data_IF_068989659213
#
_entry.id   IF_068989659213
#
_cell.length_a   1.000
_cell.length_b   1.000
_cell.length_c   1.000
_cell.angle_alpha   90.00
_cell.angle_beta   90.00
_cell.angle_gamma   90.00
#
_symmetry.space_group_name_H-M   'P 1'
#
loop_
_entity.id
_entity.type
_entity.pdbx_description
1 polymer ?
#
# COMPACT_ATOMS: atom_id res chain seq x y z
N UNK A 1 23.12 -7.12 6.11
CA UNK A 1 21.66 -6.60 5.53
C UNK A 1 20.75 -8.12 5.86
N UNK A 2 20.54 -9.05 7.50
CA UNK A 2 20.39 -10.12 7.67
C UNK A 2 19.29 -9.20 9.16
N UNK A 3 20.13 -8.31 9.50
CA UNK A 3 19.14 -7.85 10.96
C UNK A 3 18.28 -7.06 10.19
N UNK A 4 18.63 -6.35 9.53
CA UNK A 4 16.97 -4.95 9.12
C UNK A 4 15.83 -6.29 8.70
N UNK A 5 16.56 -7.07 7.65
CA UNK A 5 15.09 -8.15 6.86
C UNK A 5 14.41 -8.72 8.20
N UNK A 6 14.94 -9.12 9.33
CA UNK A 6 14.58 -10.11 10.50
C UNK A 6 13.38 -8.70 11.43
N UNK A 7 13.56 -7.32 11.46
CA UNK A 7 13.27 -6.73 12.50
C UNK A 7 12.00 -6.25 11.21
N UNK A 8 11.87 -6.30 10.00
CA UNK A 8 10.86 -6.00 8.88
C UNK A 8 9.88 -7.00 9.28
N UNK A 9 10.61 -8.23 8.99
CA UNK A 9 9.51 -9.36 9.48
C UNK A 9 8.69 -9.67 10.40
N UNK A 10 9.79 -9.07 11.93
CA UNK A 10 9.02 -9.42 13.05
C UNK A 10 7.90 -7.92 12.96
N UNK A 11 8.08 -6.90 12.55
CA UNK A 11 7.29 -5.71 12.06
C UNK A 11 5.91 -6.53 11.66
N UNK A 12 6.32 -6.91 10.03
CA UNK A 12 4.96 -7.74 9.47
C UNK A 12 4.38 -8.46 10.09
N UNK A 13 4.84 -9.47 11.16
CA UNK A 13 4.10 -10.62 11.81
C UNK A 13 3.50 -9.82 12.86
N UNK A 14 4.07 -8.94 13.71
CA UNK A 14 2.98 -8.14 14.88
C UNK A 14 1.76 -7.44 14.06
N UNK A 15 2.03 -6.74 12.96
CA UNK A 15 0.89 -6.21 12.28
C UNK A 15 -0.13 -7.65 11.78
N UNK A 16 0.21 -8.43 10.88
CA UNK A 16 -0.99 -9.62 10.75
C UNK A 16 -1.24 -9.92 12.57
N UNK A 17 -0.69 -10.46 13.13
CA UNK A 17 -1.04 -11.20 14.40
C UNK A 17 -2.20 -10.05 15.37
N UNK A 18 -1.95 -8.24 15.42
CA UNK A 18 -2.88 -8.25 16.00
C UNK A 18 -4.08 -7.52 15.06
N UNK A 19 -4.18 -7.54 13.65
CA UNK A 19 -5.29 -7.76 12.57
C UNK A 19 -6.20 -9.12 12.97
N UNK A 20 -5.23 -9.82 13.12
CA UNK A 20 -6.13 -11.18 13.17
C UNK A 20 -7.11 -11.02 14.54
N UNK A 21 -6.39 -10.56 15.65
CA UNK A 21 -6.87 -10.55 16.73
C UNK A 21 -7.79 -9.35 16.68
N UNK A 22 -7.59 -8.67 16.40
CA UNK A 22 -8.61 -7.45 15.96
C UNK A 22 -10.24 -8.41 15.32
N UNK A 23 -10.27 -8.99 14.20
CA UNK A 23 -10.90 -9.68 13.55
C UNK A 23 -11.41 -10.94 13.99
N UNK A 24 -10.71 -11.54 14.98
CA UNK A 24 -11.32 -12.54 15.67
C UNK A 24 -11.73 -12.53 16.88
N UNK A 25 -11.92 -11.67 17.75
CA UNK A 25 -12.44 -10.79 18.91
C UNK A 25 -13.85 -10.29 18.75
N UNK A 26 -14.09 -9.92 16.98
CA UNK A 26 -15.56 -10.03 16.67
C UNK A 26 -16.41 -11.05 16.26
N UNK A 27 -17.80 -11.16 16.79
CA UNK A 27 -18.76 -12.08 16.75
C UNK A 27 -18.72 -12.41 15.31
N UNK A 28 -19.01 -14.00 14.60
CA UNK A 28 -18.34 -14.10 13.28
C UNK A 28 -19.13 -13.42 12.19
N UNK A 29 -20.32 -12.41 12.61
CA UNK A 29 -21.16 -11.91 11.60
C UNK A 29 -20.87 -11.00 11.80
N UNK A 30 -19.95 -10.17 12.05
CA UNK A 30 -19.28 -8.68 12.51
C UNK A 30 -17.95 -8.94 11.65
N UNK A 31 -17.62 -9.64 11.12
CA UNK A 31 -16.07 -9.51 11.08
C UNK A 31 -16.12 -8.98 9.70
N UNK A 32 -15.25 -8.17 9.24
CA UNK A 32 -15.14 -7.76 8.30
C UNK A 32 -14.10 -7.78 7.33
N UNK A 33 -12.88 -8.12 7.91
CA UNK A 33 -12.07 -8.69 7.24
C UNK A 33 -11.04 -7.71 6.55
N UNK A 34 -10.82 -6.63 6.90
CA UNK A 34 -10.14 -5.43 6.27
C UNK A 34 -10.19 -4.44 7.66
N UNK A 35 -9.11 -3.44 7.29
CA UNK A 35 -8.79 -2.28 8.54
C UNK A 35 -7.86 -1.74 8.93
N UNK A 36 -7.47 -1.50 9.42
CA UNK A 36 -5.67 -1.19 9.77
C UNK A 36 -5.08 -1.15 10.65
N UNK A 37 -4.05 -1.34 11.42
CA UNK A 37 -3.09 -1.64 12.28
C UNK A 37 -2.33 -0.46 12.43
N UNK A 38 -2.86 1.03 13.13
CA UNK A 38 -1.93 1.92 13.60
C UNK A 38 -2.22 2.38 12.37
N UNK A 39 -1.19 2.97 10.95
CA UNK A 39 -1.16 3.60 9.59
C UNK A 39 -1.09 2.53 9.00
N UNK A 40 -1.33 1.32 9.19
CA UNK A 40 -0.70 -0.20 8.10
C UNK A 40 -2.09 -0.66 7.47
N UNK A 41 -2.68 -0.06 6.21
CA UNK A 41 -4.05 -0.72 6.04
C UNK A 41 -3.87 -2.11 5.79
N UNK A 42 -5.11 -3.27 6.40
CA UNK A 42 -5.02 -4.68 5.69
C UNK A 42 -6.19 -5.03 5.13
N UNK A 43 -6.38 -5.70 4.51
CA UNK A 43 -7.74 -6.76 3.50
C UNK A 43 -7.21 -8.18 3.38
N UNK A 44 -8.22 -8.75 4.11
CA UNK A 44 -8.26 -10.70 3.59
C UNK A 44 -9.00 -11.06 2.94
N UNK A 45 -10.21 -10.18 2.26
CA UNK A 45 -11.09 -10.57 1.18
C UNK A 45 -10.35 -10.64 0.02
N UNK A 46 -10.93 -11.49 -1.05
CA UNK A 46 -10.78 -11.58 -2.37
C UNK A 46 -11.03 -10.29 -3.14
N UNK A 47 -10.22 -9.95 -3.82
CA UNK A 47 -9.98 -8.82 -4.10
C UNK A 47 -11.20 -8.59 -5.85
N UNK A 48 -11.70 -7.64 -6.26
CA UNK A 48 -12.19 -7.74 -7.63
C UNK A 48 -10.84 -6.93 -7.86
N UNK A 49 -11.23 -7.21 -9.90
CA UNK A 49 -10.94 -6.86 -10.74
C UNK A 49 -10.90 -5.48 -10.61
N UNK A 50 -12.22 -4.75 -10.63
CA UNK A 50 -11.88 -2.86 -10.59
C UNK A 50 -11.02 -2.63 -9.41
N UNK A 51 -11.07 -3.49 -8.32
CA UNK A 51 -10.47 -2.76 -7.01
C UNK A 51 -9.00 -2.81 -7.72
N UNK A 52 -8.24 -3.84 -7.87
CA UNK A 52 -7.06 -4.47 -8.25
C UNK A 52 -6.51 -3.43 -9.01
N UNK A 53 -7.33 -2.82 -10.46
CA UNK A 53 -7.07 -1.52 -11.50
C UNK A 53 -7.02 -0.05 -10.50
N UNK A 54 -7.98 0.22 -9.51
CA UNK A 54 -8.15 1.90 -8.95
C UNK A 54 -6.74 1.68 -7.99
N UNK A 55 -6.51 0.26 -7.13
CA UNK A 55 -5.50 0.61 -6.52
C UNK A 55 -4.18 0.93 -6.96
N UNK A 56 -3.56 0.29 -8.11
CA UNK A 56 -2.24 0.06 -8.72
C UNK A 56 -2.24 0.71 -9.82
N UNK A 57 -3.30 1.54 -10.25
CA UNK A 57 -3.33 2.38 -11.98
C UNK A 57 -4.43 3.02 -11.74
N UNK A 58 -5.12 3.87 -11.24
CA UNK A 58 -5.40 5.06 -10.91
C UNK A 58 -5.15 6.62 -11.85
N UNK A 59 -5.05 6.95 -12.83
CA UNK A 59 -4.78 7.71 -13.53
C UNK A 59 -4.83 9.21 -13.09
N UNK A 60 -6.58 9.19 -12.43
CA UNK A 60 -7.41 10.55 -11.88
C UNK A 60 -6.99 10.75 -10.26
N UNK A 61 -6.21 9.63 -9.30
CA UNK A 61 -5.77 10.06 -8.40
C UNK A 61 -4.39 10.75 -8.06
N UNK A 62 -4.38 11.49 -7.34
CA UNK A 62 -3.23 12.35 -7.03
C UNK A 62 -2.12 11.26 -5.64
N UNK A 63 -3.01 9.91 -5.37
CA UNK A 63 -2.60 9.68 -4.36
C UNK A 63 -1.34 8.52 -4.75
N UNK A 64 -0.02 8.48 -4.90
CA UNK A 64 0.72 7.88 -4.54
C UNK A 64 1.12 5.94 -4.12
N UNK A 65 0.16 6.24 -2.52
CA UNK A 65 -0.08 5.32 -1.99
C UNK A 65 -1.39 5.15 -1.63
N UNK A 66 -2.12 3.85 -2.26
CA UNK A 66 -3.28 3.76 -1.80
C UNK A 66 -3.30 2.61 -1.06
N UNK A 67 -4.66 2.25 -0.13
CA UNK A 67 -5.36 1.10 0.35
C UNK A 67 -4.54 -0.48 -0.32
N UNK A 68 -4.29 -1.35 0.14
CA UNK A 68 -4.25 -2.41 -0.50
C UNK A 68 -5.68 -3.08 -0.78
N UNK A 69 -5.53 -3.98 -1.47
CA UNK A 69 -6.84 -4.43 -1.98
C UNK A 69 -6.95 -6.13 -1.31
N UNK A 70 -5.45 -6.83 -1.13
CA UNK A 70 -5.12 -7.81 -0.57
C UNK A 70 -4.05 -7.69 0.46
N UNK A 71 -4.27 -8.87 1.14
CA UNK A 71 -2.78 -8.32 2.44
C UNK A 71 -2.88 -7.35 3.17
N UNK A 72 -1.40 -6.96 3.53
CA UNK A 72 -0.91 -6.09 4.72
C UNK A 72 -0.10 -4.60 3.76
N UNK A 73 -0.61 -3.82 4.12
CA UNK A 73 0.21 -2.49 3.67
C UNK A 73 -0.32 -1.70 2.43
N UNK A 74 0.26 -1.07 2.02
CA UNK A 74 0.00 -0.04 0.64
C UNK A 74 0.31 -0.41 -0.35
N UNK A 75 -0.65 -0.11 -1.44
CA UNK A 75 -0.45 -0.62 -2.69
C UNK A 75 0.43 0.89 -3.58
N UNK A 76 0.82 1.13 -4.53
CA UNK A 76 1.62 1.56 -4.85
C UNK A 76 0.63 1.92 -6.17
N UNK A 77 0.19 3.62 -6.50
CA UNK A 77 -0.48 3.70 -8.02
C UNK A 77 0.77 4.10 -8.77
N UNK A 78 1.20 3.03 -9.86
CA UNK A 78 1.88 3.05 -10.84
C UNK A 78 1.30 4.33 -11.90
N UNK A 79 0.13 4.71 -12.13
CA UNK A 79 0.22 5.76 -12.67
C UNK A 79 0.84 7.30 -12.39
N UNK A 80 0.52 7.54 -10.83
CA UNK A 80 1.16 8.55 -10.24
C UNK A 80 2.71 8.56 -10.56
N UNK A 81 3.22 7.56 -9.87
CA UNK A 81 4.46 6.98 -9.88
C UNK A 81 4.99 7.75 -11.18
N UNK A 82 4.48 7.51 -12.70
CA UNK A 82 5.07 7.60 -13.46
C UNK A 82 5.13 9.05 -13.62
N UNK A 83 3.74 9.56 -12.90
CA UNK A 83 3.94 10.78 -13.33
C UNK A 83 4.95 12.20 -12.64
N UNK A 84 5.20 11.32 -11.52
CA UNK A 84 5.97 11.73 -10.85
C UNK A 84 7.82 11.59 -10.56
N UNK A 85 8.12 11.09 -11.11
CA UNK A 85 9.56 10.43 -12.22
C UNK A 85 9.49 10.73 -13.33
N UNK A 86 8.77 11.36 -14.49
CA UNK A 86 8.39 12.39 -15.41
C UNK A 86 8.30 13.95 -15.15
N UNK A 87 8.22 14.55 -13.86
CA UNK A 87 7.98 15.87 -13.61
C UNK A 87 9.50 15.95 -13.49
N UNK A 88 9.96 14.82 -12.35
CA UNK A 88 11.54 15.20 -12.28
C UNK A 88 12.50 14.95 -13.12
N UNK A 89 12.43 14.28 -13.86
CA UNK A 89 13.16 14.18 -15.01
C UNK A 89 13.12 15.29 -16.25
N UNK A 90 12.13 15.66 -16.29
CA UNK A 90 11.85 17.24 -16.84
C UNK A 90 12.66 18.37 -16.29
N UNK A 91 12.97 18.17 -15.39
CA UNK A 91 12.99 19.66 -14.43
C UNK A 91 14.84 19.20 -14.23
N UNK A 92 15.26 18.04 -14.25
CA UNK A 92 16.57 17.58 -14.42
C UNK A 92 16.78 17.86 -15.64
N UNK A 93 16.77 17.77 -16.81
CA UNK A 93 16.87 17.90 -18.41
C UNK A 93 17.11 19.79 -18.32
N UNK A 94 15.76 20.19 -17.50
CA UNK A 94 16.09 21.70 -17.87
C UNK A 94 16.98 22.23 -17.37
N UNK A 95 17.44 21.66 -16.09
CA UNK A 95 18.62 22.38 -14.92
C UNK A 95 19.74 22.05 -15.92
N UNK A 96 20.26 20.96 -16.04
CA UNK A 96 21.30 20.10 -16.78
C UNK A 96 21.39 21.19 -18.31
N UNK A 97 20.49 21.78 -19.08
CA UNK A 97 20.75 22.75 -19.98
C UNK A 97 20.45 24.36 -19.83
N UNK A 98 21.00 24.21 -18.95
CA UNK A 98 21.46 25.85 -18.83
C UNK A 98 22.56 25.95 -18.00
N UNK A 99 23.35 25.12 -17.68
CA UNK A 99 24.80 24.77 -17.58
C UNK A 99 25.67 24.62 -18.49
#
# INVERSE_FOLDING_TARGET
MGFLKKIVQLVVLLVLVQALREQLERDPEERTWQGRVGPVPYDFRVPTLDGVLNAYWNPDSQQLFTDKVVGIGWAINFAQLWRIVNELRQQYREMAAYQ
#
